data_IF_119920208396
#
_entry.id   IF_119920208396
#
_cell.length_a   1.000
_cell.length_b   1.000
_cell.length_c   1.000
_cell.angle_alpha   90.00
_cell.angle_beta   90.00
_cell.angle_gamma   90.00
#
_symmetry.space_group_name_H-M   'P 1'
#
loop_
_entity.id
_entity.type
_entity.pdbx_description
1 polymer ?
#
# COMPACT_ATOMS: atom_id res chain seq x y z
N UNK A 1 -3.25 -16.67 -5.08
CA UNK A 1 -3.01 -15.54 -6.00
C UNK A 1 -1.79 -15.55 -6.58
N UNK A 2 -1.23 -14.83 -7.48
CA UNK A 2 0.21 -14.74 -7.88
C UNK A 2 1.08 -13.23 -8.08
N UNK A 3 1.67 -12.36 -7.14
CA UNK A 3 2.44 -11.25 -7.15
C UNK A 3 3.61 -11.31 -7.91
N UNK A 4 3.15 -10.05 -8.96
CA UNK A 4 4.20 -9.30 -9.94
C UNK A 4 5.11 -8.63 -9.02
N UNK A 5 6.72 -9.09 -9.53
CA UNK A 5 7.41 -7.51 -8.92
C UNK A 5 7.52 -6.92 -10.30
N UNK A 6 7.65 -5.31 -10.26
CA UNK A 6 7.87 -4.66 -10.90
C UNK A 6 9.24 -3.97 -11.32
N UNK A 7 9.67 -3.73 -12.75
CA UNK A 7 11.16 -2.87 -13.21
C UNK A 7 10.91 -1.48 -12.84
N UNK A 8 9.90 -1.07 -12.51
CA UNK A 8 9.51 0.58 -12.05
C UNK A 8 8.68 0.33 -11.27
N UNK A 9 8.61 1.13 -9.82
CA UNK A 9 8.12 1.26 -8.63
C UNK A 9 6.64 2.47 -9.90
N UNK A 10 5.07 2.10 -9.92
CA UNK A 10 5.01 3.92 -10.01
C UNK A 10 4.37 4.67 -9.01
N UNK A 11 4.52 4.62 -7.63
CA UNK A 11 4.24 5.72 -7.10
C UNK A 11 4.03 7.59 -7.62
N UNK A 12 5.64 7.26 -7.69
CA UNK A 12 5.89 8.57 -8.02
C UNK A 12 5.42 9.16 -9.43
N UNK A 13 4.43 8.28 -10.15
CA UNK A 13 4.05 8.57 -11.56
C UNK A 13 2.07 8.22 -11.22
N UNK A 14 1.62 7.70 -10.06
CA UNK A 14 0.60 6.92 -10.38
C UNK A 14 -0.11 7.01 -8.87
N UNK A 15 -1.09 7.38 -8.73
CA UNK A 15 -1.96 6.94 -7.35
C UNK A 15 -2.38 5.70 -6.78
N UNK A 16 -1.30 5.27 -6.10
CA UNK A 16 -1.14 3.84 -5.49
C UNK A 16 -2.62 3.77 -4.74
N UNK A 17 -3.38 2.96 -4.49
CA UNK A 17 -4.57 2.40 -3.81
C UNK A 17 -4.47 1.20 -3.46
N UNK A 18 -3.07 0.43 -3.43
CA UNK A 18 -3.10 -0.78 -2.65
C UNK A 18 -1.64 -1.27 -2.74
N UNK A 19 -1.29 -1.67 -1.67
CA UNK A 19 -0.26 -1.91 -1.82
C UNK A 19 0.24 -3.64 -1.47
N UNK A 20 1.52 -4.54 -1.76
CA UNK A 20 1.10 -6.13 -0.97
C UNK A 20 2.11 -5.79 0.39
N UNK A 21 2.25 -6.32 1.19
CA UNK A 21 3.06 -6.57 2.49
C UNK A 21 3.67 -7.87 2.36
N UNK A 22 5.05 -7.47 1.51
CA UNK A 22 6.34 -8.39 1.42
C UNK A 22 6.65 -9.35 2.79
N UNK A 23 6.23 -9.22 4.18
CA UNK A 23 6.30 -10.18 4.91
C UNK A 23 5.45 -10.92 5.08
N UNK A 24 3.96 -11.11 4.39
CA UNK A 24 2.97 -12.29 4.81
C UNK A 24 3.24 -13.08 3.26
N UNK A 25 4.26 -13.11 2.57
CA UNK A 25 4.46 -14.01 1.34
C UNK A 25 6.02 -14.02 0.70
N UNK A 26 6.63 -14.84 -0.14
CA UNK A 26 7.73 -15.38 -0.26
C UNK A 26 7.63 -14.61 -1.73
N UNK A 27 9.37 -14.01 -2.14
CA UNK A 27 9.51 -14.07 -3.80
C UNK A 27 9.12 -12.91 -4.22
N UNK A 28 8.78 -11.36 -2.63
CA UNK A 28 8.84 -9.73 -2.49
C UNK A 28 10.36 -9.71 -3.37
N UNK A 29 10.26 -8.47 -3.68
CA UNK A 29 11.87 -7.60 -4.15
C UNK A 29 11.63 -6.29 -4.49
N UNK A 30 9.95 -5.95 -3.86
CA UNK A 30 10.18 -4.20 -4.18
C UNK A 30 10.65 -3.49 -3.16
N UNK A 31 10.79 -3.85 -2.02
CA UNK A 31 12.36 -3.23 -0.86
C UNK A 31 11.23 -2.56 -0.28
N UNK A 32 9.79 -3.69 0.29
CA UNK A 32 8.85 -3.16 1.23
C UNK A 32 7.94 -1.83 0.68
N UNK A 33 8.04 -1.67 -0.70
CA UNK A 33 6.98 -0.73 -1.26
C UNK A 33 6.93 -1.55 -2.44
N UNK A 34 5.50 -2.47 -2.25
CA UNK A 34 4.94 -2.96 -3.70
C UNK A 34 3.36 -3.10 -3.70
N UNK A 35 3.50 -1.57 -4.63
CA UNK A 35 2.60 -1.16 -5.30
C UNK A 35 1.88 -2.63 -5.97
N UNK A 36 0.50 -2.98 -5.56
CA UNK A 36 -0.53 -4.25 -6.52
C UNK A 36 -1.54 -3.41 -7.53
N UNK A 37 -1.95 -2.40 -6.87
CA UNK A 37 -3.50 -1.70 -7.60
C UNK A 37 -2.84 -0.19 -7.94
N UNK A 38 -3.27 1.27 -8.84
CA UNK A 38 -2.89 2.28 -9.03
C UNK A 38 -4.24 2.66 -9.77
N UNK A 39 -4.31 3.99 -9.75
CA UNK A 39 -5.13 4.63 -11.37
C UNK A 39 -4.01 5.99 -11.60
N UNK A 40 -4.05 6.29 -12.77
CA UNK A 40 -3.46 7.53 -13.50
C UNK A 40 -4.21 7.97 -14.23
N UNK A 41 -4.01 9.48 -14.50
CA UNK A 41 -4.71 10.24 -15.09
C UNK A 41 -3.35 10.95 -15.98
N UNK A 42 -3.66 10.19 -17.17
CA UNK A 42 -2.36 10.66 -18.25
C UNK A 42 -2.99 11.36 -19.92
N UNK A 43 -2.42 12.45 -20.02
CA UNK A 43 -2.79 12.76 -21.18
C UNK A 43 -4.11 13.04 -21.54
N UNK A 44 -5.14 13.46 -20.70
CA UNK A 44 -6.64 13.50 -20.61
C UNK A 44 -7.66 12.31 -20.74
N UNK A 45 -6.52 11.02 -20.77
CA UNK A 45 -6.75 9.28 -20.45
C UNK A 45 -7.03 9.37 -18.94
N UNK A 46 -7.64 8.16 -18.68
CA UNK A 46 -7.49 7.80 -17.53
C UNK A 46 -7.79 6.08 -17.68
N UNK A 47 -6.26 5.37 -16.60
CA UNK A 47 -6.12 4.43 -16.60
C UNK A 47 -6.15 3.87 -15.35
N UNK A 48 -6.43 2.07 -15.24
CA UNK A 48 -6.68 1.77 -14.03
C UNK A 48 -5.75 0.47 -14.03
N UNK A 49 -4.86 -0.17 -12.62
CA UNK A 49 -4.18 -1.14 -13.01
C UNK A 49 -4.29 -2.24 -11.66
N UNK A 50 -4.38 -3.24 -11.84
CA UNK A 50 -4.52 -4.38 -10.86
C UNK A 50 -3.73 -5.24 -11.06
N UNK A 51 -2.78 -6.04 -10.09
CA UNK A 51 -1.93 -6.97 -10.69
C UNK A 51 -2.60 -8.32 -9.81
N UNK A 52 -3.70 -7.77 -8.83
CA UNK A 52 -4.70 -9.28 -7.90
C UNK A 52 -5.54 -9.35 -9.30
N UNK A 53 -5.94 -11.36 -8.59
CA UNK A 53 -6.93 -11.95 -10.03
C UNK A 53 -6.32 -12.86 -10.36
N UNK A 54 -5.14 -12.92 -10.02
CA UNK A 54 -4.69 -14.60 -11.21
C UNK A 54 -5.66 -15.79 -10.98
N UNK A 55 -6.02 -16.26 -9.72
CA UNK A 55 -7.15 -17.09 -10.05
C UNK A 55 -8.37 -16.85 -9.96
N UNK A 56 -9.41 -17.94 -10.70
CA UNK A 56 -10.71 -18.06 -11.42
C UNK A 56 -11.49 -17.39 -9.84
N UNK A 57 -11.02 -18.20 -8.19
CA UNK A 57 -11.95 -17.94 -7.09
C UNK A 57 -11.69 -16.44 -6.59
N UNK A 58 -10.47 -15.74 -6.88
CA UNK A 58 -10.41 -14.00 -7.11
C UNK A 58 -11.78 -13.64 -7.01
N UNK A 59 -12.65 -13.66 -8.33
CA UNK A 59 -13.64 -13.19 -9.20
C UNK A 59 -14.92 -13.77 -8.74
N UNK A 60 -15.09 -14.83 -7.47
CA UNK A 60 -16.22 -15.44 -6.54
C UNK A 60 -16.50 -14.42 -5.31
N UNK A 61 -15.06 -13.16 -4.68
CA UNK A 61 -14.81 -13.09 -3.86
C UNK A 61 -15.50 -11.23 -4.11
N UNK A 62 -16.61 -10.74 -3.80
CA UNK A 62 -17.53 -9.68 -3.00
C UNK A 62 -16.48 -8.58 -3.37
N UNK A 63 -15.65 -8.09 -2.15
CA UNK A 63 -14.69 -7.59 -2.51
C UNK A 63 -13.85 -7.51 -3.60
N UNK A 64 -13.35 -8.66 -4.57
CA UNK A 64 -12.83 -7.96 -5.73
C UNK A 64 -13.29 -7.53 -6.72
N UNK A 65 -14.46 -8.23 -6.90
CA UNK A 65 -15.62 -7.49 -7.94
C UNK A 65 -15.56 -6.30 -8.12
N UNK A 66 -16.04 -5.72 -6.33
CA UNK A 66 -16.23 -4.59 -6.56
C UNK A 66 -14.98 -3.40 -6.84
N UNK A 67 -13.98 -4.05 -6.33
CA UNK A 67 -12.79 -3.47 -6.77
C UNK A 67 -12.25 -2.92 -8.25
N UNK A 68 -12.56 -3.83 -9.00
CA UNK A 68 -12.52 -4.09 -10.58
C UNK A 68 -13.95 -3.67 -11.11
N UNK A 69 -15.05 -3.06 -10.66
CA UNK A 69 -16.29 -2.54 -11.37
C UNK A 69 -15.74 -1.04 -10.96
N UNK A 70 -14.94 -0.55 -9.81
CA UNK A 70 -14.66 0.85 -9.04
C UNK A 70 -13.76 1.06 -10.24
N UNK A 71 -12.12 0.23 -10.84
CA UNK A 71 -11.92 0.44 -11.89
C UNK A 71 -11.93 0.85 -12.95
N UNK A 72 -12.90 0.27 -13.26
CA UNK A 72 -13.87 0.17 -14.70
C UNK A 72 -14.38 1.37 -14.76
N UNK A 73 -15.35 1.70 -14.22
CA UNK A 73 -16.28 3.43 -13.46
C UNK A 73 -15.28 4.46 -13.96
N UNK A 74 -14.42 4.56 -13.14
CA UNK A 74 -13.05 5.22 -12.95
C UNK A 74 -12.70 4.94 -14.51
N UNK A 75 -11.65 4.75 -15.39
CA UNK A 75 -11.45 4.21 -16.74
C UNK A 75 -12.44 4.61 -17.95
N UNK A 76 -13.82 4.24 -17.80
CA UNK A 76 -14.75 4.69 -18.53
C UNK A 76 -15.64 6.29 -18.14
N UNK A 77 -14.12 6.96 -17.23
CA UNK A 77 -15.27 8.18 -17.05
C UNK A 77 -17.15 8.55 -16.67
N UNK A 78 -17.36 6.82 -15.64
CA UNK A 78 -18.87 6.94 -15.08
C UNK A 78 -18.14 7.94 -13.28
N UNK A 79 -17.00 8.02 -13.37
CA UNK A 79 -17.12 8.04 -11.78
C UNK A 79 -15.72 9.28 -11.98
N UNK A 80 -15.28 10.45 -11.14
CA UNK A 80 -14.36 11.33 -11.07
C UNK A 80 -13.63 10.61 -9.81
N UNK A 81 -12.75 10.33 -10.03
CA UNK A 81 -11.26 9.89 -8.97
C UNK A 81 -10.06 10.55 -8.73
N UNK A 82 -9.60 10.88 -7.69
CA UNK A 82 -8.38 11.98 -7.72
C UNK A 82 -7.36 10.89 -7.79
N UNK A 83 -6.73 10.89 -8.95
CA UNK A 83 -5.57 9.70 -9.43
C UNK A 83 -4.07 10.51 -9.38
N UNK A 84 -4.25 11.75 -8.79
CA UNK A 84 -2.88 12.32 -8.62
C UNK A 84 -1.90 11.69 -7.88
N UNK A 85 -0.76 11.52 -8.28
CA UNK A 85 0.18 11.06 -7.16
C UNK A 85 0.12 11.07 -6.01
N UNK A 86 0.70 10.58 -4.90
CA UNK A 86 1.24 11.24 -3.46
C UNK A 86 2.57 11.31 -3.49
N UNK A 87 3.21 12.52 -3.73
CA UNK A 87 4.55 12.33 -4.24
C UNK A 87 5.05 13.28 -2.69
N UNK A 88 4.69 14.14 -2.16
CA UNK A 88 5.23 14.23 -0.77
C UNK A 88 4.92 13.93 0.68
N UNK A 89 4.38 12.83 0.83
CA UNK A 89 4.72 11.51 1.96
C UNK A 89 4.39 10.38 2.22
N UNK A 90 5.04 9.59 2.40
CA UNK A 90 4.66 7.57 2.39
C UNK A 90 4.03 7.23 3.17
N UNK A 91 3.55 6.81 3.69
CA UNK A 91 2.50 6.12 4.78
C UNK A 91 3.59 5.00 5.43
N UNK A 92 4.53 4.71 6.47
CA UNK A 92 5.27 3.38 6.68
C UNK A 92 4.63 2.99 7.75
N UNK A 93 3.64 3.03 8.37
CA UNK A 93 2.83 2.65 9.57
C UNK A 93 1.43 1.97 8.77
N UNK A 94 1.12 0.90 8.44
CA UNK A 94 0.18 0.70 7.95
C UNK A 94 -1.36 0.29 8.71
N UNK A 95 -1.31 1.04 10.19
CA UNK A 95 -2.75 0.63 10.97
C UNK A 95 -2.96 -0.21 11.80
N UNK A 96 -2.13 -1.44 11.16
CA UNK A 96 -2.71 -2.68 11.82
C UNK A 96 -1.45 -3.69 11.81
N UNK A 97 -0.12 -3.37 12.32
CA UNK A 97 0.55 -4.38 12.48
C UNK A 97 2.19 -3.59 12.83
N UNK A 98 2.76 -3.96 13.36
CA UNK A 98 4.28 -3.27 14.23
C UNK A 98 5.31 -3.93 13.32
N UNK A 99 4.89 -4.34 12.13
CA UNK A 99 5.99 -5.34 11.10
C UNK A 99 6.85 -4.20 10.63
N UNK A 100 7.96 -4.88 10.59
CA UNK A 100 9.04 -3.71 10.62
C UNK A 100 9.25 -2.53 11.47
N UNK A 101 8.64 -2.75 12.99
CA UNK A 101 9.09 -1.57 14.30
C UNK A 101 9.70 -2.91 15.00
N UNK A 102 10.08 -1.98 15.61
CA UNK A 102 11.48 -2.10 16.69
C UNK A 102 10.76 -1.31 17.77
N UNK A 103 10.96 -2.25 19.04
CA UNK A 103 10.78 -1.58 20.00
C UNK A 103 11.86 -1.72 21.07
N UNK A 104 12.28 -0.72 21.57
CA UNK A 104 13.14 -0.87 22.61
C UNK A 104 12.48 0.32 24.46
N UNK A 105 12.93 -0.27 25.18
CA UNK A 105 13.13 0.35 26.38
C UNK A 105 11.69 -0.34 27.10
N UNK A 106 11.48 -0.24 28.24
CA UNK A 106 10.29 -0.83 29.33
C UNK A 106 8.66 -0.47 29.15
N UNK A 107 8.34 0.43 28.22
CA UNK A 107 7.34 1.01 27.44
C UNK A 107 7.18 -0.29 26.28
N UNK A 108 5.24 0.00 25.80
CA UNK A 108 5.32 -0.50 24.88
C UNK A 108 4.69 0.22 23.94
N UNK A 109 3.79 -0.14 22.67
CA UNK A 109 3.02 0.52 21.57
C UNK A 109 2.47 -0.68 21.43
N UNK A 110 0.73 -0.26 21.53
CA UNK A 110 -0.11 -1.40 20.80
C UNK A 110 -0.81 -0.37 19.42
N UNK A 111 -1.63 -1.12 18.79
CA UNK A 111 -2.35 -0.72 17.66
C UNK A 111 -3.65 -0.89 18.03
N UNK A 112 -4.31 -0.07 18.29
CA UNK A 112 -5.83 0.36 18.26
C UNK A 112 -6.91 1.38 17.31
N UNK A 113 -7.36 1.05 16.61
CA UNK A 113 -8.28 1.90 15.79
C UNK A 113 -7.41 2.66 14.47
N UNK A 114 -6.60 1.99 14.38
CA UNK A 114 -5.56 2.34 13.29
C UNK A 114 -4.44 3.38 13.57
N UNK A 115 -4.28 3.53 14.92
CA UNK A 115 -3.27 4.16 15.92
C UNK A 115 -2.63 3.94 16.69
N UNK A 116 -0.97 4.21 16.78
CA UNK A 116 -0.17 3.90 18.08
C UNK A 116 -0.79 3.99 19.21
N UNK A 117 -0.71 3.60 20.14
CA UNK A 117 -1.12 4.06 21.44
C UNK A 117 0.06 3.71 22.42
N UNK A 118 0.82 4.41 23.04
CA UNK A 118 1.65 4.04 24.15
C UNK A 118 1.93 4.09 25.78
N UNK A 119 2.49 2.98 26.02
CA UNK A 119 1.77 2.56 27.44
C UNK A 119 3.16 2.17 28.10
N UNK A 120 3.01 2.44 29.67
CA UNK A 120 3.96 2.06 30.38
C UNK A 120 5.62 2.20 30.84
N UNK A 121 5.39 3.89 30.36
CA UNK A 121 6.84 4.36 30.44
C UNK A 121 7.51 5.15 29.53
N UNK A 122 8.84 5.10 29.38
CA UNK A 122 9.64 4.96 28.40
C UNK A 122 9.57 4.33 27.38
N UNK A 123 9.62 4.56 26.13
CA UNK A 123 10.07 3.66 24.91
C UNK A 123 10.05 4.49 23.59
N UNK A 124 11.02 3.75 22.89
CA UNK A 124 11.21 4.17 21.66
C UNK A 124 10.98 2.95 20.42
N UNK A 125 10.22 3.52 19.51
CA UNK A 125 9.78 2.38 18.38
C UNK A 125 10.19 3.01 17.22
N UNK A 126 11.27 1.94 16.82
CA UNK A 126 11.92 2.49 15.68
C UNK A 126 11.86 1.49 14.31
N UNK A 127 11.49 2.35 13.38
CA UNK A 127 11.49 1.64 12.04
C UNK A 127 12.63 1.12 11.41
N UNK A 128 12.88 -0.24 11.05
CA UNK A 128 13.69 -0.98 10.25
C UNK A 128 13.82 -1.54 8.99
N UNK A 129 12.79 -1.62 8.85
CA UNK A 129 12.15 -2.69 7.46
C UNK A 129 13.30 -1.32 6.29
N UNK A 130 13.44 -0.47 6.44
CA UNK A 130 14.21 0.99 5.24
C UNK A 130 14.74 1.65 6.04
N UNK A 131 16.04 2.26 5.50
CA UNK A 131 16.42 3.86 6.27
C UNK A 131 15.93 4.69 5.38
N UNK A 132 15.56 5.75 5.41
CA UNK A 132 14.76 6.80 4.97
C UNK A 132 15.76 7.93 5.39
N UNK A 133 15.99 8.62 4.51
CA UNK A 133 16.98 10.11 4.54
C UNK A 133 16.00 10.84 4.79
N UNK A 134 16.37 11.87 4.91
CA UNK A 134 16.02 13.67 5.01
C UNK A 134 15.29 13.46 3.61
N UNK A 135 13.90 14.30 4.25
CA UNK A 135 13.02 15.05 3.14
C UNK A 135 14.51 16.07 2.72
N UNK A 136 15.18 16.47 1.35
CA UNK A 136 15.47 17.74 1.49
C UNK A 136 14.85 18.54 0.24
#
# INVERSE_FOLDING_TARGET
DEWYNYRTNPRDKAKVLATLDETTYTGGNMKGDHPISWCQTYQGGRSFYTGLGHTKESYAEPAFRSHVLGGLRYATGQVKADCKPDTDYRPIFNGKTLEGWKQAGPGKFSISDGALHSEGGMGLLTYQAKELKSYS
#
